data_IF_773757556994
#
_entry.id   IF_773757556994
#
_cell.length_a   1.000
_cell.length_b   1.000
_cell.length_c   1.000
_cell.angle_alpha   90.00
_cell.angle_beta   90.00
_cell.angle_gamma   90.00
#
_symmetry.space_group_name_H-M   'P 1'
#
loop_
_entity.id
_entity.type
_entity.pdbx_description
1 polymer ?
#
# COMPACT_ATOMS: atom_id res chain seq x y z
N UNK A 1 7.95 17.09 -21.48
CA UNK A 1 7.07 16.41 -20.15
C UNK A 1 5.48 16.28 -21.12
N UNK A 2 5.11 15.25 -21.21
CA UNK A 2 3.41 15.26 -21.79
C UNK A 2 2.86 14.74 -20.59
N UNK A 3 1.57 16.34 -20.67
CA UNK A 3 0.44 16.80 -20.21
C UNK A 3 -0.40 15.63 -20.64
N UNK A 4 -1.00 15.00 -19.40
CA UNK A 4 -2.03 13.94 -19.25
C UNK A 4 -3.17 15.05 -19.47
N UNK A 5 -4.29 15.38 -20.35
CA UNK A 5 -5.36 16.01 -19.76
C UNK A 5 -6.42 15.06 -18.77
N UNK A 6 -7.00 16.39 -17.66
CA UNK A 6 -7.74 15.95 -16.34
C UNK A 6 -8.68 16.17 -15.85
N UNK A 7 -9.51 15.58 -15.93
CA UNK A 7 -10.39 16.59 -15.22
C UNK A 7 -10.10 16.86 -13.49
N UNK A 8 -10.87 17.99 -13.34
CA UNK A 8 -10.37 18.89 -11.93
C UNK A 8 -10.69 17.64 -10.56
N UNK A 9 -11.77 17.31 -10.78
CA UNK A 9 -12.16 15.87 -9.79
C UNK A 9 -11.40 14.87 -10.11
N UNK A 10 -10.91 14.35 -11.22
CA UNK A 10 -10.05 13.38 -11.19
C UNK A 10 -8.47 13.55 -10.65
N UNK A 11 -8.02 14.49 -10.79
CA UNK A 11 -7.27 15.03 -10.15
C UNK A 11 -7.12 15.31 -8.92
N UNK A 12 -8.13 15.71 -8.24
CA UNK A 12 -8.45 15.77 -6.85
C UNK A 12 -8.31 14.24 -6.20
N UNK A 13 -9.41 13.44 -6.27
CA UNK A 13 -9.37 12.29 -6.23
C UNK A 13 -7.70 11.26 -6.04
N UNK A 14 -7.23 11.18 -7.84
CA UNK A 14 -5.85 10.64 -7.20
C UNK A 14 -5.16 11.02 -6.70
N UNK A 15 -5.24 12.38 -6.02
CA UNK A 15 -3.89 13.40 -4.91
C UNK A 15 -4.67 12.60 -3.69
N UNK A 16 -5.92 12.42 -3.55
CA UNK A 16 -6.73 11.98 -2.12
C UNK A 16 -5.67 10.38 -2.14
N UNK A 17 -6.34 9.76 -3.11
CA UNK A 17 -5.40 8.17 -3.26
C UNK A 17 -4.03 8.07 -2.98
N UNK A 18 -3.42 8.63 -3.33
CA UNK A 18 -1.91 8.65 -3.28
C UNK A 18 -1.59 9.16 -1.96
N UNK A 19 -2.11 10.23 -1.37
CA UNK A 19 -2.10 10.67 0.31
C UNK A 19 -2.21 9.45 0.77
N UNK A 20 -3.51 8.97 1.04
CA UNK A 20 -3.66 7.68 1.52
C UNK A 20 -3.03 6.98 1.94
N UNK A 21 -2.70 6.39 0.60
CA UNK A 21 -1.85 5.09 -0.20
C UNK A 21 -0.31 5.18 0.68
N UNK A 22 0.09 6.50 1.04
CA UNK A 22 1.57 6.92 1.51
C UNK A 22 1.85 6.99 2.90
N UNK A 23 0.41 8.02 3.45
CA UNK A 23 0.87 8.31 4.66
C UNK A 23 -0.40 7.18 5.64
N UNK A 24 -1.09 6.47 5.61
CA UNK A 24 -2.06 5.39 5.99
C UNK A 24 -1.73 4.30 5.68
N UNK A 25 -2.03 3.61 4.42
CA UNK A 25 -2.06 2.05 3.86
C UNK A 25 -0.44 2.03 4.16
N UNK A 26 0.48 2.63 3.62
CA UNK A 26 1.89 2.23 3.76
C UNK A 26 2.15 1.60 5.30
N UNK A 27 2.00 2.76 6.32
CA UNK A 27 2.64 2.24 7.40
C UNK A 27 1.54 1.17 8.36
N UNK A 28 0.82 1.21 7.56
CA UNK A 28 -0.55 -0.09 8.43
C UNK A 28 -0.07 -1.30 7.70
N UNK A 29 0.61 -1.58 6.87
CA UNK A 29 1.08 -2.45 6.22
C UNK A 29 2.35 -3.20 6.78
N UNK A 30 3.18 -2.32 7.00
CA UNK A 30 4.82 -2.32 7.75
C UNK A 30 4.39 -2.78 8.82
N UNK A 31 3.26 -2.07 9.45
CA UNK A 31 2.58 -3.03 11.12
C UNK A 31 2.64 -3.99 11.03
N UNK A 32 1.43 -4.83 9.88
CA UNK A 32 0.94 -6.09 9.88
C UNK A 32 2.29 -6.98 9.35
N UNK A 33 3.16 -6.36 8.85
CA UNK A 33 4.47 -7.48 8.60
C UNK A 33 5.34 -7.59 9.76
N UNK A 34 5.33 -6.32 10.33
CA UNK A 34 6.08 -6.56 11.60
C UNK A 34 5.54 -7.37 12.43
N UNK A 35 4.17 -7.49 12.81
CA UNK A 35 3.48 -8.10 13.96
C UNK A 35 3.17 -9.95 13.24
N UNK A 36 3.09 -9.90 11.93
CA UNK A 36 3.46 -11.36 11.36
C UNK A 36 5.12 -12.05 11.73
N UNK A 37 5.61 -11.10 11.49
CA UNK A 37 7.29 -11.71 12.07
C UNK A 37 7.65 -12.14 13.33
N UNK A 38 7.12 -11.83 14.05
CA UNK A 38 6.67 -11.68 16.10
C UNK A 38 6.55 -13.03 15.97
N UNK A 39 5.89 -13.83 15.10
CA UNK A 39 5.04 -14.88 15.10
C UNK A 39 6.31 -16.26 14.85
N UNK A 40 7.29 -15.97 14.18
CA UNK A 40 8.30 -16.66 14.15
C UNK A 40 8.39 -17.18 12.64
N UNK A 41 7.76 -18.97 12.34
CA UNK A 41 7.87 -19.55 10.43
C UNK A 41 6.95 -18.60 10.52
N UNK A 42 7.45 -17.93 9.33
CA UNK A 42 7.45 -16.69 8.25
C UNK A 42 6.49 -17.97 6.81
N UNK A 43 7.65 -18.95 6.78
CA UNK A 43 6.84 -19.42 5.54
C UNK A 43 5.55 -20.42 5.51
N UNK A 44 4.76 -20.53 6.55
CA UNK A 44 3.70 -20.66 6.92
C UNK A 44 2.75 -19.66 7.16
N UNK A 45 3.23 -18.86 7.35
CA UNK A 45 2.37 -17.70 8.10
C UNK A 45 1.54 -17.09 7.05
N UNK A 46 0.05 -17.07 6.95
CA UNK A 46 -0.67 -17.00 6.05
C UNK A 46 -1.01 -14.97 6.43
N UNK A 47 -0.86 -14.31 7.51
CA UNK A 47 -1.32 -13.24 7.81
C UNK A 47 0.47 -12.56 7.29
N UNK A 48 1.80 -13.22 7.02
CA UNK A 48 2.86 -12.40 6.57
C UNK A 48 2.62 -12.40 4.90
N UNK A 49 2.20 -13.57 4.39
CA UNK A 49 2.00 -13.60 2.68
C UNK A 49 1.06 -12.77 2.83
N UNK A 50 -0.04 -12.52 3.40
CA UNK A 50 -0.78 -11.50 2.69
C UNK A 50 -0.54 -10.05 2.58
N UNK A 51 0.04 -9.81 4.14
CA UNK A 51 0.86 -8.36 4.49
C UNK A 51 1.82 -8.43 3.44
N UNK A 52 2.46 -8.79 2.46
CA UNK A 52 3.22 -8.84 1.65
C UNK A 52 2.66 -8.86 0.43
N UNK A 53 1.54 -9.31 -0.11
CA UNK A 53 0.48 -9.08 -1.31
C UNK A 53 0.33 -7.52 -1.01
N UNK A 54 -0.15 -7.62 0.09
CA UNK A 54 -0.70 -5.99 0.80
C UNK A 54 -0.12 -5.01 0.08
N UNK A 55 1.48 -5.00 0.22
CA UNK A 55 2.76 -4.00 0.30
C UNK A 55 2.92 -4.09 -1.71
N UNK A 56 2.82 -4.90 -2.20
CA UNK A 56 2.92 -5.12 -3.64
C UNK A 56 2.03 -4.46 -4.58
N UNK A 57 0.95 -4.35 -4.02
CA UNK A 57 -0.34 -3.95 -4.22
C UNK A 57 -0.38 -2.37 -4.16
N UNK A 58 -0.40 -2.30 -2.81
CA UNK A 58 -0.07 -0.58 -2.47
C UNK A 58 1.27 -0.06 -3.02
N UNK A 59 2.22 -0.42 -3.65
CA UNK A 59 3.66 -0.03 -3.89
C UNK A 59 3.31 0.32 -5.23
N UNK A 60 2.60 -0.55 -5.93
CA UNK A 60 2.36 -1.08 -7.66
C UNK A 60 1.15 0.22 -7.93
N UNK A 61 0.62 0.61 -6.74
CA UNK A 61 -0.25 1.86 -7.35
C UNK A 61 0.56 3.41 -7.02
N UNK A 62 1.49 3.24 -6.41
CA UNK A 62 2.00 4.53 -6.22
C UNK A 62 3.09 4.91 -6.86
#
# INVERSE_FOLDING_TARGET
MNKVPMTGEGFASLKEELRWRQQEERPRIIEAISEARSHGDLSENAEYHAAKEAQSLNEGRV
#
